data_IF_993249802369
#
_entry.id   IF_993249802369
#
_cell.length_a   1.000
_cell.length_b   1.000
_cell.length_c   1.000
_cell.angle_alpha   90.00
_cell.angle_beta   90.00
_cell.angle_gamma   90.00
#
_symmetry.space_group_name_H-M   'P 1'
#
loop_
_entity.id
_entity.type
_entity.pdbx_description
1 polymer ?
#
# COMPACT_ATOMS: atom_id res chain seq x y z
N UNK A 1 0.37 2.34 -7.46
CA UNK A 1 1.12 1.30 -6.65
C UNK A 1 2.51 1.36 -5.90
N UNK A 2 3.29 2.00 -6.76
CA UNK A 2 4.58 1.89 -5.64
C UNK A 2 4.54 2.88 -4.94
N UNK A 3 3.96 4.19 -4.82
CA UNK A 3 3.95 5.43 -3.78
C UNK A 3 3.62 4.78 -2.67
N UNK A 4 1.84 4.10 -2.75
CA UNK A 4 1.54 3.44 -1.35
C UNK A 4 2.50 2.11 -0.55
N UNK A 5 3.00 1.14 -1.89
CA UNK A 5 3.94 0.65 -1.02
C UNK A 5 4.71 1.17 -0.31
N UNK A 6 5.56 1.90 -0.42
CA UNK A 6 6.91 2.80 -0.04
C UNK A 6 5.88 3.77 1.45
N UNK A 7 4.71 3.86 1.05
CA UNK A 7 3.88 5.06 2.19
C UNK A 7 3.53 3.98 3.28
N UNK A 8 2.88 2.66 3.15
CA UNK A 8 3.07 1.92 3.72
C UNK A 8 4.18 0.99 4.82
N UNK A 9 4.84 0.99 3.69
CA UNK A 9 6.11 0.35 4.72
C UNK A 9 7.15 1.64 5.39
N UNK A 10 7.07 2.54 5.37
CA UNK A 10 7.35 4.13 5.59
C UNK A 10 6.68 4.51 7.06
N UNK A 11 5.31 4.14 7.26
CA UNK A 11 4.55 4.56 7.71
C UNK A 11 3.72 3.65 9.01
N UNK A 12 3.59 2.45 8.28
CA UNK A 12 2.93 0.99 9.31
C UNK A 12 4.26 0.15 9.41
N UNK A 13 5.44 0.26 9.17
CA UNK A 13 6.71 -0.60 8.71
C UNK A 13 5.69 -2.24 7.56
N UNK A 14 4.56 -2.05 7.31
CA UNK A 14 4.06 -3.07 6.56
C UNK A 14 5.33 -3.06 5.20
N UNK A 15 5.52 -4.43 4.57
CA UNK A 15 6.00 -4.30 3.62
C UNK A 15 5.21 -5.27 2.52
N UNK A 16 4.07 -4.34 1.98
CA UNK A 16 2.85 -5.04 0.96
C UNK A 16 3.92 -6.18 0.12
N UNK A 17 3.16 -7.14 -0.16
CA UNK A 17 3.45 -7.44 -1.67
C UNK A 17 2.57 -6.34 -2.79
N UNK A 18 3.53 -6.45 -4.26
CA UNK A 18 2.87 -5.11 -4.77
C UNK A 18 1.94 -5.52 -5.45
N UNK A 19 0.97 -6.59 -5.46
CA UNK A 19 -0.51 -7.17 -5.93
C UNK A 19 -1.23 -5.81 -4.59
N UNK A 20 -1.06 -6.18 -3.56
CA UNK A 20 -1.80 -5.66 -2.25
C UNK A 20 -1.24 -4.37 -2.41
N UNK A 21 -0.29 -3.91 -2.45
CA UNK A 21 -0.09 -2.10 -2.84
C UNK A 21 -1.01 -1.34 -3.72
N UNK A 22 -1.32 -2.21 -4.49
CA UNK A 22 -2.44 -1.72 -5.28
C UNK A 22 -4.38 -1.36 -5.07
N UNK A 23 -4.50 -1.83 -3.65
CA UNK A 23 -5.64 -1.87 -3.13
C UNK A 23 -5.34 -0.30 -2.91
N UNK A 24 -4.14 -0.62 -2.03
CA UNK A 24 -3.78 0.72 -1.01
C UNK A 24 -3.84 1.96 -1.35
N UNK A 25 -2.80 1.93 -2.61
CA UNK A 25 -2.94 3.04 -3.63
C UNK A 25 -4.19 3.40 -4.23
N UNK A 26 -5.25 2.72 -3.96
CA UNK A 26 -7.01 3.23 -4.76
C UNK A 26 -7.68 3.43 -3.42
N UNK A 27 -7.50 2.97 -2.04
CA UNK A 27 -7.73 3.37 -0.68
C UNK A 27 -7.11 4.85 -0.21
N UNK A 28 -5.98 5.51 -0.75
CA UNK A 28 -5.63 7.05 -0.64
C UNK A 28 -6.24 7.81 -1.36
N UNK A 29 -6.87 7.06 -2.44
CA UNK A 29 -7.54 8.78 -3.74
C UNK A 29 -8.69 8.37 -2.71
N UNK A 30 -9.46 7.15 -2.29
CA UNK A 30 -11.26 7.21 -1.96
C UNK A 30 -11.13 8.03 -0.65
N UNK A 31 -10.49 7.91 0.35
CA UNK A 31 -10.45 7.91 1.86
C UNK A 31 -11.03 9.20 2.41
N UNK A 32 -10.12 10.26 1.63
CA UNK A 32 -10.39 11.52 2.23
C UNK A 32 -12.21 11.95 1.65
N UNK A 33 -12.55 11.30 0.77
CA UNK A 33 -13.96 11.70 0.63
C UNK A 33 -15.09 10.77 0.96
N UNK A 34 -14.75 10.49 1.90
CA UNK A 34 -15.58 9.57 2.61
C UNK A 34 -15.70 10.06 4.06
N UNK A 35 -16.68 9.88 4.64
CA UNK A 35 -16.98 10.37 6.20
C UNK A 35 -16.06 9.88 7.14
N UNK A 36 -16.26 10.66 8.35
CA UNK A 36 -14.88 9.94 9.03
C UNK A 36 -15.60 8.91 9.63
N UNK A 37 -16.66 8.66 9.75
CA UNK A 37 -17.40 7.68 10.93
C UNK A 37 -17.14 6.41 9.73
N UNK A 38 -16.73 6.28 8.54
CA UNK A 38 -16.75 4.95 7.53
C UNK A 38 -15.95 4.13 8.19
N UNK A 39 -16.15 2.93 8.04
CA UNK A 39 -15.02 2.15 8.29
C UNK A 39 -14.36 1.03 7.30
N UNK A 40 -13.04 1.41 6.59
CA UNK A 40 -12.80 0.60 5.78
C UNK A 40 -12.27 -0.68 5.86
N UNK A 41 -12.31 -1.92 5.41
CA UNK A 41 -11.20 -3.12 5.23
C UNK A 41 -10.90 -3.35 4.43
N UNK A 42 -9.04 -4.00 4.17
CA UNK A 42 -8.79 -4.19 3.47
C UNK A 42 -7.75 -5.11 3.53
N UNK A 43 -8.04 -5.85 2.35
CA UNK A 43 -7.07 -7.42 2.67
C UNK A 43 -5.46 -6.92 2.05
N UNK A 44 -5.04 -7.41 3.13
CA UNK A 44 -3.25 -7.62 2.55
C UNK A 44 -3.14 -8.79 2.42
N UNK A 45 -2.94 -9.14 1.37
CA UNK A 45 -2.29 -10.13 0.67
C UNK A 45 -0.90 -10.57 0.54
N UNK A 46 -0.02 -11.28 0.61
CA UNK A 46 1.08 -11.68 0.40
C UNK A 46 2.03 -11.02 0.80
N UNK A 47 3.47 -11.37 1.10
CA UNK A 47 4.72 -10.42 1.60
C UNK A 47 5.45 -9.68 0.25
N UNK A 48 6.00 -8.46 0.97
CA UNK A 48 6.79 -7.58 -0.22
C UNK A 48 8.14 -8.11 -0.52
N UNK A 49 8.20 -8.59 0.47
CA UNK A 49 9.93 -9.07 0.63
C UNK A 49 10.57 -9.96 -0.68
N UNK A 50 9.90 -9.97 -1.49
CA UNK A 50 10.38 -10.91 -2.60
C UNK A 50 9.74 -9.96 -3.82
N UNK A 51 9.43 -8.74 -3.56
CA UNK A 51 8.89 -7.60 -4.06
C UNK A 51 10.31 -6.16 -4.34
N UNK A 52 10.90 -6.49 -2.95
CA UNK A 52 11.89 -4.93 -2.53
C UNK A 52 12.64 -4.94 -3.87
N UNK A 53 13.62 -5.62 -4.51
CA UNK A 53 14.57 -5.63 -5.50
C UNK A 53 13.81 -4.67 -6.45
N UNK A 54 12.86 -5.04 -7.22
CA UNK A 54 12.44 -4.72 -8.35
C UNK A 54 11.48 -3.23 -8.12
N UNK A 55 10.91 -3.30 -6.61
CA UNK A 55 10.12 -1.86 -6.30
C UNK A 55 11.63 -0.74 -5.81
N UNK A 56 12.50 -1.02 -5.36
CA UNK A 56 13.74 -0.29 -5.19
C UNK A 56 14.33 0.13 -6.64
N UNK A 57 14.36 -1.00 -7.92
CA UNK A 57 14.82 0.33 -8.90
C UNK A 57 13.91 1.08 -9.62
N UNK A 58 12.29 1.43 -8.86
CA UNK A 58 11.36 2.90 -9.21
C UNK A 58 11.36 3.74 -7.98
N UNK A 59 11.69 3.61 -7.19
CA UNK A 59 12.12 4.15 -5.91
C UNK A 59 12.73 4.86 -5.04
N UNK A 60 14.24 4.29 -5.30
CA UNK A 60 15.44 5.03 -5.48
C UNK A 60 15.94 5.63 -6.63
#
# INVERSE_FOLDING_TARGET
ALAAFKELAHCEGIIPALESAHAMAYISKIAGSLPKSEILIANLSGRGDKDVEQASKYLL
#
